data_IF_168979004005
#
_entry.id   IF_168979004005
#
_cell.length_a   1.000
_cell.length_b   1.000
_cell.length_c   1.000
_cell.angle_alpha   90.00
_cell.angle_beta   90.00
_cell.angle_gamma   90.00
#
_symmetry.space_group_name_H-M   'P 1'
#
loop_
_entity.id
_entity.type
_entity.pdbx_description
1 polymer ?
#
# COMPACT_ATOMS: atom_id res chain seq x y z
N UNK A 1 19.47 -15.29 4.69
CA UNK A 1 19.87 -13.87 4.72
C UNK A 1 19.04 -12.64 4.16
N UNK A 2 18.53 -12.75 3.29
CA UNK A 2 17.17 -11.55 3.49
C UNK A 2 17.02 -10.91 4.11
N UNK A 3 16.43 -11.91 5.38
CA UNK A 3 15.87 -11.61 6.71
C UNK A 3 16.98 -10.76 7.44
N UNK A 4 17.71 -11.29 7.41
CA UNK A 4 19.12 -10.81 8.18
C UNK A 4 19.33 -9.46 7.74
N UNK A 5 19.15 -8.87 6.79
CA UNK A 5 19.92 -7.63 5.95
C UNK A 5 18.82 -6.95 6.18
N UNK A 6 17.00 -7.03 6.63
CA UNK A 6 16.22 -6.60 6.72
C UNK A 6 16.36 -6.17 7.98
N UNK A 7 16.20 -7.78 9.50
CA UNK A 7 16.37 -7.50 10.38
C UNK A 7 17.46 -6.35 10.99
N UNK A 8 18.72 -6.56 10.66
CA UNK A 8 19.86 -5.77 10.87
C UNK A 8 19.39 -4.00 10.47
N UNK A 9 18.76 -3.74 9.19
CA UNK A 9 18.26 -2.49 9.23
C UNK A 9 17.50 -1.63 10.08
N UNK A 10 16.30 -2.53 10.27
CA UNK A 10 15.37 -2.11 11.23
C UNK A 10 15.43 -1.95 12.54
N UNK A 11 16.11 -3.17 13.27
CA UNK A 11 16.84 -3.35 14.73
C UNK A 11 16.99 -1.68 15.03
N UNK A 12 16.16 -1.74 16.44
CA UNK A 12 17.01 -0.68 17.44
C UNK A 12 19.36 -0.62 17.00
N UNK A 13 19.47 0.69 17.73
CA UNK A 13 20.88 0.59 17.90
C UNK A 13 21.22 0.25 18.48
N UNK A 14 20.08 -0.03 19.85
CA UNK A 14 20.15 -0.41 21.54
C UNK A 14 20.34 -2.20 20.85
N UNK A 15 19.69 -2.96 20.20
CA UNK A 15 19.92 -3.97 20.19
C UNK A 15 20.90 -4.72 19.41
N UNK A 16 21.67 -4.20 18.72
CA UNK A 16 22.91 -4.79 18.23
C UNK A 16 23.90 -4.78 18.57
N UNK A 17 24.00 -3.25 19.57
CA UNK A 17 25.34 -3.27 20.20
C UNK A 17 25.98 -2.35 19.99
N UNK A 18 25.83 -1.75 18.44
CA UNK A 18 26.46 -1.19 17.11
C UNK A 18 25.94 -0.88 15.66
N UNK A 19 26.38 0.13 15.11
CA UNK A 19 25.70 -0.19 13.78
C UNK A 19 26.20 -1.61 12.95
N UNK A 20 25.55 -2.41 13.33
CA UNK A 20 25.31 -3.93 12.19
C UNK A 20 25.01 -3.06 10.40
N UNK A 21 26.14 -3.48 9.68
CA UNK A 21 26.35 -3.67 8.62
C UNK A 21 25.13 -4.14 7.63
N UNK A 22 24.15 -3.93 7.38
CA UNK A 22 22.79 -4.53 6.89
C UNK A 22 23.53 -4.86 5.58
N UNK A 23 24.55 -4.17 4.88
CA UNK A 23 24.82 -3.78 3.12
C UNK A 23 25.44 -5.40 2.89
N UNK A 24 26.21 -5.77 3.60
CA UNK A 24 26.56 -7.37 3.50
C UNK A 24 25.84 -8.64 2.73
N UNK A 25 25.06 -8.95 4.54
CA UNK A 25 23.97 -9.07 4.42
C UNK A 25 22.96 -9.62 2.58
N UNK A 26 22.42 -8.22 2.44
CA UNK A 26 21.90 -7.67 1.10
C UNK A 26 23.11 -8.11 -0.01
N UNK A 27 24.25 -7.94 -0.28
CA UNK A 27 24.83 -8.62 -1.12
C UNK A 27 24.82 -10.22 -1.50
N UNK A 28 25.59 -10.79 -0.23
CA UNK A 28 25.37 -11.87 -0.07
C UNK A 28 23.86 -12.76 -0.26
N UNK A 29 22.86 -12.34 -0.10
CA UNK A 29 21.45 -12.86 -0.39
C UNK A 29 21.37 -12.50 -2.35
N UNK A 30 21.87 -11.19 -2.36
CA UNK A 30 21.62 -11.22 -4.09
C UNK A 30 22.68 -12.14 -4.57
N UNK A 31 23.42 -12.55 -4.39
CA UNK A 31 25.10 -13.06 -5.28
C UNK A 31 24.00 -15.05 -4.69
N UNK A 32 23.20 -15.48 -4.06
CA UNK A 32 22.60 -16.51 -3.58
C UNK A 32 22.14 -17.08 -4.55
N UNK A 33 21.35 -15.86 -5.06
CA UNK A 33 20.00 -16.06 -6.42
C UNK A 33 20.42 -16.35 -7.91
N UNK A 34 21.53 -16.57 -7.99
CA UNK A 34 21.78 -16.58 -9.52
C UNK A 34 22.02 -18.03 -9.52
N UNK A 35 20.35 -19.07 -9.95
CA UNK A 35 20.38 -20.01 -10.43
C UNK A 35 19.58 -21.27 -9.90
N UNK A 36 18.48 -20.80 -9.13
CA UNK A 36 17.85 -21.28 -8.73
C UNK A 36 16.27 -21.32 -9.10
N UNK A 37 15.70 -22.29 -8.49
CA UNK A 37 14.39 -22.22 -9.13
C UNK A 37 12.93 -21.81 -8.98
N UNK A 38 12.21 -21.74 -9.28
CA UNK A 38 11.35 -20.29 -8.95
C UNK A 38 10.68 -21.01 -7.68
N UNK A 39 10.66 -20.53 -6.22
CA UNK A 39 9.99 -21.19 -5.15
C UNK A 39 9.46 -19.65 -4.08
N UNK A 40 8.62 -20.11 -3.30
CA UNK A 40 8.22 -19.23 -2.24
C UNK A 40 9.30 -18.27 -1.75
N UNK A 41 10.18 -19.42 -1.25
CA UNK A 41 11.35 -18.65 -0.55
C UNK A 41 12.07 -17.97 -1.65
N UNK A 42 12.22 -17.87 -2.51
CA UNK A 42 12.80 -17.05 -3.77
C UNK A 42 12.15 -15.77 -3.25
N UNK A 43 10.61 -15.83 -4.68
CA UNK A 43 9.61 -14.33 -3.94
C UNK A 43 9.84 -13.67 -2.21
N UNK A 44 9.40 -14.36 -1.60
CA UNK A 44 9.95 -13.54 -0.38
C UNK A 44 11.50 -13.42 -0.01
N UNK A 45 12.45 -13.80 -0.16
CA UNK A 45 13.44 -13.28 -0.13
C UNK A 45 14.00 -12.12 -1.68
N UNK A 46 13.24 -11.71 -2.61
CA UNK A 46 13.18 -10.87 -3.36
C UNK A 46 12.23 -10.20 -2.90
N UNK A 47 11.65 -9.85 -2.48
CA UNK A 47 10.27 -9.07 -1.73
C UNK A 47 11.18 -8.18 -0.28
N UNK A 48 11.96 -9.19 0.58
CA UNK A 48 12.44 -8.48 1.38
C UNK A 48 13.60 -7.76 0.84
N UNK A 49 14.51 -8.00 -0.12
CA UNK A 49 15.80 -6.96 -0.58
C UNK A 49 15.28 -6.04 -1.38
N UNK A 50 13.83 -6.15 -1.52
CA UNK A 50 13.76 -4.86 -2.39
C UNK A 50 13.04 -3.98 -1.47
N UNK A 51 12.36 -4.55 0.06
CA UNK A 51 12.18 -3.39 1.09
C UNK A 51 13.16 -2.66 1.24
N UNK A 52 14.40 -3.52 1.54
CA UNK A 52 15.99 -3.12 1.63
C UNK A 52 16.12 -1.93 0.70
N UNK A 53 16.50 -2.18 -0.50
CA UNK A 53 16.52 -1.68 -1.55
C UNK A 53 15.47 0.03 -1.13
N UNK A 54 14.52 -0.33 -1.13
CA UNK A 54 13.41 0.69 -1.42
C UNK A 54 13.38 2.18 -0.05
N UNK A 55 14.15 1.43 0.92
CA UNK A 55 14.42 1.96 2.32
C UNK A 55 15.24 3.22 2.26
N UNK A 56 16.79 2.63 1.16
CA UNK A 56 17.45 3.53 0.78
C UNK A 56 17.77 4.46 -0.47
N UNK A 57 16.73 4.08 -1.48
CA UNK A 57 16.60 4.65 -2.35
C UNK A 57 14.71 4.47 -3.44
N UNK A 58 13.94 5.21 -4.04
CA UNK A 58 13.64 5.20 -4.47
C UNK A 58 13.66 5.68 -6.10
N UNK A 59 14.34 4.81 -7.49
CA UNK A 59 15.00 4.94 -8.40
C UNK A 59 13.69 4.03 -9.65
N UNK A 60 13.99 4.75 -10.89
CA UNK A 60 13.72 3.86 -12.11
C UNK A 60 14.29 2.04 -11.41
N UNK A 61 15.71 1.68 -11.05
CA UNK A 61 15.85 0.43 -11.05
C UNK A 61 14.53 0.09 -9.38
N UNK A 62 14.26 0.65 -9.00
CA UNK A 62 13.43 0.02 -7.83
C UNK A 62 11.89 -0.38 -8.26
N UNK A 63 11.42 0.75 -9.39
CA UNK A 63 10.61 0.48 -10.46
C UNK A 63 10.66 -1.02 -10.88
N UNK A 64 11.60 -1.01 -11.66
CA UNK A 64 11.55 -2.38 -12.14
C UNK A 64 11.82 -3.71 -11.74
N UNK A 65 12.36 -3.41 -10.28
CA UNK A 65 12.74 -4.54 -9.60
C UNK A 65 11.27 -5.19 -8.84
N UNK A 66 10.12 -4.22 -8.40
CA UNK A 66 8.88 -4.55 -8.22
C UNK A 66 8.28 -5.28 -9.38
N UNK A 67 8.59 -4.47 -10.40
CA UNK A 67 7.58 -5.16 -11.96
C UNK A 67 8.46 -6.52 -12.40
N UNK A 68 9.96 -6.74 -12.09
CA UNK A 68 10.30 -8.21 -11.90
C UNK A 68 9.67 -8.86 -11.04
N UNK A 69 9.35 -8.72 -9.60
CA UNK A 69 8.73 -9.60 -8.59
C UNK A 69 7.34 -10.04 -9.01
N UNK A 70 6.40 -8.91 -9.55
CA UNK A 70 4.97 -9.08 -9.53
C UNK A 70 5.33 -10.03 -10.99
N UNK A 71 5.99 -9.99 -12.02
CA UNK A 71 6.29 -11.34 -13.00
C UNK A 71 6.39 -12.67 -12.02
N UNK A 72 7.23 -12.77 -11.22
CA UNK A 72 8.09 -13.80 -10.78
C UNK A 72 6.85 -14.27 -9.81
N UNK A 73 5.97 -13.72 -9.15
CA UNK A 73 4.46 -13.70 -8.51
C UNK A 73 3.62 -14.66 -9.40
N UNK A 74 3.20 -13.80 -10.63
CA UNK A 74 2.69 -14.45 -11.71
C UNK A 74 2.99 -15.41 -12.61
N UNK A 75 4.37 -16.04 -13.20
CA UNK A 75 4.69 -17.09 -12.84
C UNK A 75 4.41 -18.13 -11.73
N UNK A 76 4.64 -17.75 -10.35
CA UNK A 76 4.80 -19.14 -9.72
C UNK A 76 3.23 -19.46 -9.10
N UNK A 77 2.17 -18.34 -9.38
CA UNK A 77 1.03 -18.57 -9.54
C UNK A 77 0.55 -19.38 -10.57
N UNK A 78 0.81 -19.12 -11.67
CA UNK A 78 0.74 -20.50 -13.19
C UNK A 78 1.08 -21.79 -12.84
N UNK A 79 2.41 -21.97 -12.14
CA UNK A 79 2.94 -23.11 -11.89
C UNK A 79 2.18 -23.76 -10.99
N UNK A 80 1.77 -23.28 -9.86
CA UNK A 80 1.75 -24.05 -8.81
C UNK A 80 -0.16 -23.79 -8.22
N UNK A 81 -1.13 -22.70 -8.89
CA UNK A 81 -2.09 -22.95 -8.65
C UNK A 81 -2.78 -22.80 -9.84
N UNK A 82 -2.41 -22.21 -10.82
CA UNK A 82 -3.41 -23.02 -12.02
C UNK A 82 -3.27 -24.09 -12.82
N UNK A 83 -4.13 -24.91 -12.47
CA UNK A 83 -4.21 -26.04 -12.76
C UNK A 83 -5.03 -26.12 -14.67
N UNK A 84 -3.82 -26.30 -15.04
CA UNK A 84 -4.66 -26.39 -16.45
C UNK A 84 -5.61 -27.66 -16.84
N UNK A 85 -6.64 -27.30 -17.03
CA UNK A 85 -8.00 -28.18 -17.22
C UNK A 85 -7.15 -29.39 -18.59
N UNK A 86 -7.05 -30.51 -17.33
CA UNK A 86 -6.36 -31.83 -18.24
C UNK A 86 -5.89 -32.92 -17.68
N UNK A 87 -5.06 -32.22 -16.74
CA UNK A 87 -3.63 -32.87 -16.12
C UNK A 87 -4.06 -33.58 -15.01
N UNK A 88 -4.29 -34.94 -14.90
CA UNK A 88 -4.35 -35.19 -13.57
C UNK A 88 -3.49 -35.19 -12.65
N UNK A 89 -3.68 -34.55 -11.36
CA UNK A 89 -2.71 -35.00 -10.46
C UNK A 89 -2.08 -36.16 -10.32
N UNK A 90 -1.07 -35.97 -10.13
CA UNK A 90 -0.68 -37.80 -9.79
C UNK A 90 -0.95 -37.99 -8.40
N UNK A 91 -2.05 -38.56 -8.07
CA UNK A 91 -2.15 -39.52 -6.60
C UNK A 91 -1.20 -40.58 -6.96
N UNK A 92 -0.48 -40.07 -5.69
CA UNK A 92 0.42 -41.34 -5.44
C UNK A 92 -0.63 -42.81 -5.19
N UNK A 93 -0.88 -43.53 -5.77
CA UNK A 93 -1.32 -45.21 -5.61
C UNK A 93 -0.75 -45.57 -4.08
N UNK A 94 -0.76 -45.17 -3.06
CA UNK A 94 -0.32 -45.51 -1.92
C UNK A 94 -1.48 -45.44 -0.92
N UNK A 95 -2.57 -46.16 -0.94
CA UNK A 95 -3.61 -46.02 0.31
C UNK A 95 -3.74 -46.91 0.85
N UNK A 96 -3.22 -46.79 2.76
CA UNK A 96 -3.61 -47.18 3.60
C UNK A 96 -3.11 -46.54 4.82
N UNK A 97 -4.22 -45.73 5.24
CA UNK A 97 -3.47 -44.90 6.55
C UNK A 97 -4.14 -43.24 6.51
N UNK A 98 -5.67 -43.53 6.15
CA UNK A 98 -5.83 -42.37 5.27
C UNK A 98 -7.01 -40.59 5.97
N UNK A 99 -6.80 -41.13 7.36
CA UNK A 99 -7.29 -39.82 7.99
C UNK A 99 -6.72 -38.69 8.46
N UNK A 100 -5.28 -39.14 9.05
CA UNK A 100 -4.50 -38.51 9.55
C UNK A 100 -3.63 -37.55 8.75
N UNK A 101 -3.04 -38.15 7.70
CA UNK A 101 -2.08 -37.70 6.27
C UNK A 101 -3.30 -36.98 5.46
N UNK A 102 -4.05 -36.99 5.21
CA UNK A 102 -5.24 -36.21 4.94
C UNK A 102 -5.43 -34.67 5.57
N UNK A 103 -6.10 -34.59 6.45
CA UNK A 103 -5.81 -33.59 7.77
C UNK A 103 -4.54 -32.95 7.47
N UNK A 104 -3.40 -33.28 7.59
CA UNK A 104 -2.32 -33.00 7.63
C UNK A 104 -2.19 -32.74 6.12
N UNK A 105 -2.55 -32.89 5.37
CA UNK A 105 -1.88 -32.68 3.53
C UNK A 105 -3.40 -31.30 3.45
N UNK A 106 -4.45 -30.93 3.86
CA UNK A 106 -5.65 -30.23 4.03
C UNK A 106 -4.66 -28.87 4.45
N UNK A 107 -4.47 -29.05 6.19
CA UNK A 107 -3.16 -28.11 6.57
C UNK A 107 -2.14 -27.37 6.31
N UNK A 108 -1.43 -28.67 5.86
CA UNK A 108 -0.70 -27.88 4.93
C UNK A 108 -0.88 -27.49 3.52
N UNK A 109 -2.04 -27.61 2.81
CA UNK A 109 -2.69 -26.88 1.86
C UNK A 109 -2.79 -25.73 2.27
N UNK A 110 -3.43 -25.36 3.15
CA UNK A 110 -4.17 -24.39 3.54
C UNK A 110 -3.33 -23.06 4.10
N UNK A 111 -2.47 -24.02 4.98
CA UNK A 111 -0.93 -22.95 5.39
C UNK A 111 -0.31 -22.31 4.11
N UNK A 112 -0.05 -23.00 3.05
CA UNK A 112 0.82 -22.57 1.88
C UNK A 112 -0.36 -21.92 1.21
N UNK A 113 -1.67 -21.87 1.14
CA UNK A 113 -2.39 -20.69 0.56
C UNK A 113 -2.08 -19.79 1.32
N UNK A 114 -2.22 -19.72 2.64
CA UNK A 114 -2.25 -18.43 3.52
C UNK A 114 -1.15 -17.50 3.18
N UNK A 115 -0.45 -18.27 3.17
CA UNK A 115 1.42 -18.02 3.12
C UNK A 115 1.22 -17.16 1.67
N UNK A 116 0.88 -18.02 0.67
CA UNK A 116 0.50 -17.36 -0.82
C UNK A 116 0.12 -15.97 -0.54
N UNK A 117 -1.36 -15.80 0.32
CA UNK A 117 -1.87 -14.72 0.02
C UNK A 117 -1.39 -13.42 0.80
N UNK A 118 -0.71 -13.40 1.92
CA UNK A 118 0.27 -12.93 2.60
C UNK A 118 1.01 -12.41 1.61
N UNK A 119 2.08 -12.96 1.09
CA UNK A 119 3.25 -12.60 -0.02
C UNK A 119 2.78 -11.83 -1.43
N UNK A 120 1.77 -12.24 -1.76
CA UNK A 120 1.09 -11.44 -2.95
C UNK A 120 0.52 -10.38 -2.79
N UNK A 121 -0.41 -9.83 -1.80
CA UNK A 121 -0.96 -8.97 -1.26
C UNK A 121 0.18 -7.57 -0.82
N UNK A 122 1.22 -7.97 -0.12
CA UNK A 122 2.50 -7.54 0.22
C UNK A 122 2.97 -6.97 -1.00
N UNK A 123 3.36 -7.46 -2.07
CA UNK A 123 3.90 -7.41 -3.61
C UNK A 123 2.69 -6.48 -4.13
N UNK A 124 1.86 -6.68 -4.03
CA UNK A 124 0.66 -5.61 -4.32
C UNK A 124 0.51 -4.34 -3.80
N UNK A 125 0.54 -4.53 -2.66
CA UNK A 125 0.96 -2.84 -2.13
C UNK A 125 2.28 -2.10 -2.00
N UNK A 126 3.76 -2.92 -2.22
CA UNK A 126 4.20 -2.13 -2.97
C UNK A 126 4.61 -1.98 -4.33
N UNK A 127 4.06 -2.62 -5.03
CA UNK A 127 3.92 -2.58 -6.92
C UNK A 127 2.85 -1.24 -6.80
N UNK A 128 1.93 -1.16 -5.78
CA UNK A 128 0.59 0.02 -5.75
C UNK A 128 1.16 1.40 -5.62
N UNK A 129 2.19 1.12 -4.44
CA UNK A 129 2.99 2.66 -3.89
C UNK A 129 4.07 2.66 -5.23
N UNK A 130 4.72 2.12 -6.19
CA UNK A 130 5.50 2.26 -7.16
C UNK A 130 4.91 3.03 -8.38
N UNK A 131 3.87 2.16 -8.40
CA UNK A 131 2.92 2.58 -9.84
C UNK A 131 2.42 3.81 -9.47
N UNK A 132 2.04 4.40 -8.31
CA UNK A 132 1.45 5.92 -7.92
C UNK A 132 3.12 6.69 -8.20
N UNK A 133 3.89 6.62 -7.58
CA UNK A 133 4.91 7.27 -8.02
C UNK A 133 5.47 7.77 -9.55
N UNK A 134 5.09 6.17 -10.27
CA UNK A 134 6.37 6.43 -11.41
C UNK A 134 4.80 6.90 -12.27
N UNK A 135 3.61 7.17 -11.98
CA UNK A 135 2.27 7.31 -12.99
C UNK A 135 2.14 6.13 -13.55
N UNK A 136 2.02 5.08 -13.53
CA UNK A 136 2.25 3.64 -14.58
C UNK A 136 1.62 2.69 -13.93
N UNK A 137 0.86 2.23 -14.05
CA UNK A 137 0.34 0.81 -13.39
C UNK A 137 0.76 -0.36 -14.78
N UNK A 138 0.71 -1.44 -13.91
CA UNK A 138 1.06 -2.75 -14.32
C UNK A 138 -0.28 -3.70 -14.61
N UNK A 139 -0.32 -4.17 -15.62
CA UNK A 139 -1.54 -4.79 -15.91
C UNK A 139 -1.89 -6.08 -15.13
N UNK A 140 -0.53 -7.33 -15.12
CA UNK A 140 -0.31 -7.99 -14.52
C UNK A 140 -0.82 -8.34 -13.54
N UNK A 141 -0.58 -7.23 -12.66
CA UNK A 141 -0.78 -7.21 -10.93
C UNK A 141 -2.94 -7.25 -10.83
N UNK A 142 -3.14 -6.49 -11.94
CA UNK A 142 -4.94 -6.62 -11.94
C UNK A 142 -5.72 -7.97 -11.92
N UNK A 143 -4.95 -8.45 -13.03
CA UNK A 143 -4.89 -9.61 -13.48
C UNK A 143 -5.23 -10.85 -12.13
N UNK A 144 -3.93 -11.07 -11.34
CA UNK A 144 -4.17 -11.67 -10.56
C UNK A 144 -4.40 -11.28 -9.08
N UNK A 145 -4.87 -10.15 -8.90
CA UNK A 145 -5.83 -9.57 -7.80
C UNK A 145 -7.04 -10.01 -7.84
N UNK A 146 -7.28 -10.52 -9.05
CA UNK A 146 -9.30 -10.62 -9.21
C UNK A 146 -8.93 -12.23 -8.79
N UNK A 147 -7.91 -13.07 -8.68
CA UNK A 147 -8.11 -14.51 -8.77
C UNK A 147 -7.69 -15.04 -7.21
N UNK A 148 -7.15 -13.80 -6.14
CA UNK A 148 -6.44 -13.83 -5.09
C UNK A 148 -7.57 -13.68 -3.62
N UNK A 149 -7.28 -14.63 -3.20
CA UNK A 149 -8.05 -14.39 -1.47
C UNK A 149 -7.41 -13.83 -0.84
N UNK A 150 -7.83 -12.29 0.12
CA UNK A 150 -7.33 -11.87 1.19
C UNK A 150 -7.11 -12.52 2.51
N UNK A 151 -5.70 -12.43 3.37
CA UNK A 151 -5.82 -12.70 4.04
C UNK A 151 -6.35 -13.71 5.44
N UNK A 152 -6.38 -14.65 5.56
CA UNK A 152 -7.54 -14.87 6.53
C UNK A 152 -6.90 -14.76 7.94
N UNK A 153 -5.81 -14.76 8.24
CA UNK A 153 -4.90 -14.93 9.45
C UNK A 153 -3.78 -13.88 9.89
N UNK A 154 -4.00 -13.64 10.97
CA UNK A 154 -3.35 -12.65 11.27
C UNK A 154 -1.79 -12.97 11.47
N UNK A 155 -0.88 -12.19 11.24
CA UNK A 155 0.61 -12.26 11.26
C UNK A 155 0.96 -13.07 12.23
N UNK A 156 0.66 -12.83 13.76
CA UNK A 156 0.54 -13.05 14.89
C UNK A 156 0.00 -14.49 15.16
N UNK A 157 -0.75 -14.90 14.82
CA UNK A 157 -1.61 -16.23 14.14
C UNK A 157 -0.57 -16.88 13.38
N UNK A 158 -0.73 -16.74 12.43
CA UNK A 158 0.25 -17.44 11.59
C UNK A 158 1.03 -17.91 11.89
N UNK A 159 2.34 -16.84 12.41
CA UNK A 159 4.11 -17.08 13.34
C UNK A 159 3.76 -18.08 14.56
N UNK A 160 2.38 -17.84 15.49
CA UNK A 160 2.39 -18.52 16.60
C UNK A 160 0.95 -19.37 16.84
N UNK A 161 0.92 -20.26 16.14
CA UNK A 161 -0.30 -21.22 16.27
C UNK A 161 -0.80 -21.94 17.28
N UNK A 162 0.19 -21.68 18.56
CA UNK A 162 -0.33 -21.68 20.21
C UNK A 162 -1.14 -20.38 20.54
N UNK A 163 -1.32 -19.11 19.75
CA UNK A 163 -2.43 -18.28 19.91
C UNK A 163 -3.72 -18.31 19.02
N UNK A 164 -4.15 -19.45 18.36
CA UNK A 164 -4.96 -19.88 18.15
C UNK A 164 -6.32 -20.02 18.97
N UNK A 165 -7.02 -19.07 19.70
CA UNK A 165 -8.16 -19.70 20.52
C UNK A 165 -8.50 -20.63 19.38
N UNK A 166 -9.02 -22.20 19.88
CA UNK A 166 -10.41 -22.31 19.12
C UNK A 166 -11.70 -21.93 18.89
N UNK A 167 -11.50 -21.34 19.63
CA UNK A 167 -13.17 -20.38 19.02
C UNK A 167 -13.71 -19.36 18.14
N UNK A 168 -12.71 -19.27 17.16
CA UNK A 168 -12.03 -18.26 16.64
C UNK A 168 -12.71 -18.81 14.77
N UNK A 169 -13.59 -19.97 15.19
CA UNK A 169 -13.94 -20.58 13.69
C UNK A 169 -15.33 -19.93 13.64
N UNK A 170 -15.07 -18.38 12.79
CA UNK A 170 -15.83 -17.62 11.84
C UNK A 170 -15.62 -18.84 10.52
N UNK A 171 -16.72 -19.06 9.87
CA UNK A 171 -16.71 -20.00 8.95
C UNK A 171 -15.27 -19.64 7.42
N UNK A 172 -14.38 -20.62 6.91
CA UNK A 172 -13.40 -20.63 6.61
C UNK A 172 -13.32 -20.20 5.00
N UNK A 173 -14.42 -18.99 4.86
CA UNK A 173 -14.49 -18.82 3.55
C UNK A 173 -13.45 -18.19 3.20
N UNK A 174 -12.90 -18.27 2.21
CA UNK A 174 -11.64 -17.39 1.63
C UNK A 174 -12.62 -16.46 0.97
N UNK A 175 -11.77 -15.20 1.36
CA UNK A 175 -12.90 -13.95 0.55
C UNK A 175 -11.50 -13.61 -0.75
N UNK A 176 -12.11 -13.44 -1.98
CA UNK A 176 -11.63 -13.11 -2.94
C UNK A 176 -12.22 -11.54 -2.88
N UNK A 177 -10.93 -10.85 -3.37
CA UNK A 177 -11.56 -9.22 -3.77
C UNK A 177 -11.91 -9.57 -5.36
N UNK A 178 -13.30 -8.97 -5.16
CA UNK A 178 -13.57 -9.64 -6.90
C UNK A 178 -13.18 -8.63 -7.84
N UNK A 179 -12.91 -9.27 -8.96
CA UNK A 179 -12.20 -9.08 -10.19
C UNK A 179 -12.84 -8.13 -10.85
N UNK A 180 -14.23 -8.21 -11.30
CA UNK A 180 -15.38 -7.76 -12.24
C UNK A 180 -16.47 -7.38 -11.57
N UNK A 181 -16.64 -5.65 -11.63
CA UNK A 181 -18.60 -5.74 -11.37
C UNK A 181 -18.93 -5.97 -9.97
N UNK A 182 -17.89 -5.91 -9.08
CA UNK A 182 -18.14 -5.51 -7.70
C UNK A 182 -17.93 -4.23 -7.52
N UNK A 183 -18.65 -3.20 -6.60
CA UNK A 183 -18.19 -1.88 -6.35
C UNK A 183 -16.94 -1.79 -5.35
N UNK A 184 -15.97 -1.04 -5.16
CA UNK A 184 -14.91 -0.87 -4.45
C UNK A 184 -15.83 -0.90 -2.87
N UNK A 185 -16.80 0.01 -2.90
CA UNK A 185 -17.68 -0.07 -1.39
C UNK A 185 -18.22 -0.92 -1.25
N UNK A 186 -18.59 -1.93 -1.77
CA UNK A 186 -19.04 -3.17 -1.35
C UNK A 186 -17.95 -4.41 -0.54
N UNK A 187 -16.62 -4.23 -1.60
CA UNK A 187 -15.44 -5.15 -1.02
C UNK A 187 -15.29 -4.51 0.42
N UNK A 188 -15.01 -2.49 0.49
CA UNK A 188 -14.83 -2.45 2.04
C UNK A 188 -15.41 -2.42 2.79
N UNK A 189 -16.69 -2.62 2.86
CA UNK A 189 -17.70 -2.92 3.55
C UNK A 189 -17.50 -4.37 4.02
N UNK A 190 -17.88 -5.46 3.06
CA UNK A 190 -17.50 -7.07 3.19
C UNK A 190 -15.85 -7.08 4.25
N UNK A 191 -15.11 -6.18 3.98
CA UNK A 191 -13.68 -6.48 4.46
C UNK A 191 -13.78 -5.95 6.21
N UNK A 192 -14.97 -4.83 6.38
CA UNK A 192 -14.90 -4.36 7.32
C UNK A 192 -16.07 -5.27 8.62
N UNK A 193 -16.58 -5.79 7.51
CA UNK A 193 -18.08 -6.73 8.94
C UNK A 193 -16.98 -8.07 9.95
N UNK A 194 -15.65 -8.39 8.77
CA UNK A 194 -14.94 -8.87 9.48
C UNK A 194 -14.31 -8.99 10.63
N UNK A 195 -13.74 -9.40 11.72
CA UNK A 195 -12.59 -9.33 12.80
C UNK A 195 -11.46 -9.47 12.27
N UNK A 196 -11.18 -10.78 12.25
CA UNK A 196 -10.14 -10.78 11.56
C UNK A 196 -9.46 -10.11 10.14
N UNK A 197 -7.71 -10.12 10.65
CA UNK A 197 -7.03 -8.96 9.66
C UNK A 197 -7.97 -7.77 9.04
N UNK A 198 -8.57 -6.91 10.13
CA UNK A 198 -9.62 -6.16 9.41
C UNK A 198 -9.06 -4.84 8.57
N UNK A 199 -8.06 -4.45 9.57
CA UNK A 199 -7.31 -2.81 9.47
C UNK A 199 -6.28 -4.07 8.37
N UNK A 200 -5.28 -4.50 8.19
CA UNK A 200 -4.39 -5.32 7.25
C UNK A 200 -5.16 -5.14 5.87
N UNK A 201 -6.38 -5.88 5.67
CA UNK A 201 -7.70 -5.96 4.49
C UNK A 201 -8.01 -4.44 3.81
N UNK A 202 -8.44 -3.46 4.72
CA UNK A 202 -8.58 -2.54 5.20
C UNK A 202 -7.63 -1.62 3.54
N UNK A 203 -6.44 -1.94 4.71
CA UNK A 203 -5.06 -1.14 3.88
C UNK A 203 -5.38 -1.58 2.42
N UNK A 204 -5.06 -3.14 2.16
CA UNK A 204 -5.37 -3.88 0.31
C UNK A 204 -6.68 -3.06 -0.09
N UNK A 205 -7.55 -3.21 0.25
CA UNK A 205 -8.42 -2.68 -0.43
C UNK A 205 -8.22 -1.14 -0.63
N UNK A 206 -8.11 -0.46 -0.22
CA UNK A 206 -7.42 1.04 -0.34
C UNK A 206 -6.26 1.33 -1.08
N UNK A 207 -5.63 0.51 -1.24
CA UNK A 207 -4.22 -0.15 -2.23
C UNK A 207 -4.71 0.05 -3.42
N UNK A 208 -6.05 -0.83 -3.56
CA UNK A 208 -6.77 -1.38 -4.80
C UNK A 208 -7.67 0.26 -5.50
N UNK A 209 -7.96 1.12 -4.60
CA UNK A 209 -8.68 2.66 -4.62
C UNK A 209 -7.71 3.29 -5.61
N UNK A 210 -6.08 2.95 -4.66
CA UNK A 210 -5.40 4.12 -5.14
C UNK A 210 -4.24 3.73 -6.78
N UNK A 211 -4.68 2.39 -6.92
CA UNK A 211 -4.19 1.64 -7.85
C UNK A 211 -5.15 2.08 -8.98
N UNK A 212 -6.65 1.90 -8.80
CA UNK A 212 -7.65 2.30 -10.17
C UNK A 212 -7.65 4.08 -10.22
N UNK A 213 -6.76 4.79 -9.56
CA UNK A 213 -6.50 6.43 -9.61
C UNK A 213 -5.61 6.68 -10.70
N UNK A 214 -4.73 5.71 -10.51
CA UNK A 214 -3.17 5.62 -10.96
C UNK A 214 -3.19 5.11 -12.31
N UNK A 215 -4.29 4.39 -12.54
CA UNK A 215 -4.83 3.52 -13.42
C UNK A 215 -5.42 4.85 -14.55
N UNK A 216 -6.69 5.75 -13.85
CA UNK A 216 -6.92 6.94 -14.85
C UNK A 216 -5.84 7.74 -14.97
N UNK A 217 -4.92 8.17 -13.79
CA UNK A 217 -4.08 9.11 -14.61
C UNK A 217 -3.07 8.78 -15.53
N UNK A 218 -2.55 7.12 -15.59
CA UNK A 218 -1.96 6.48 -16.62
C UNK A 218 -2.57 6.50 -18.35
N UNK A 219 -3.75 6.77 -17.99
CA UNK A 219 -4.85 6.87 -19.07
C UNK A 219 -5.07 7.51 -19.40
N UNK A 220 -5.33 8.85 -18.59
CA UNK A 220 -5.47 10.28 -18.59
C UNK A 220 -3.59 10.92 -19.84
N UNK A 221 -2.42 10.37 -19.38
CA UNK A 221 -1.88 10.54 -19.91
C UNK A 221 -1.21 9.65 -21.27
N UNK A 222 -1.82 8.80 -21.74
CA UNK A 222 -1.74 7.96 -22.86
C UNK A 222 -3.01 8.19 -23.95
N UNK A 223 -3.91 8.61 -23.39
CA UNK A 223 -5.47 9.20 -24.08
C UNK A 223 -6.31 9.90 -23.67
N UNK A 224 -6.80 10.93 -24.78
CA UNK A 224 -8.20 12.13 -24.45
C UNK A 224 -9.34 11.59 -24.57
N UNK A 225 -9.74 10.28 -24.16
CA UNK A 225 -11.47 9.93 -24.87
C UNK A 225 -11.81 9.88 -23.21
N UNK A 226 -13.56 10.00 -23.93
CA UNK A 226 -14.59 10.44 -23.05
C UNK A 226 -14.90 9.30 -22.17
N UNK A 227 -14.02 8.12 -22.32
CA UNK A 227 -13.94 6.75 -21.38
C UNK A 227 -13.39 7.62 -19.76
N UNK A 228 -12.67 8.44 -19.49
CA UNK A 228 -11.81 9.15 -18.49
C UNK A 228 -12.94 10.09 -18.08
N UNK A 229 -13.66 10.99 -18.47
CA UNK A 229 -14.62 11.10 -17.40
C UNK A 229 -15.67 10.37 -17.17
N UNK A 230 -16.31 9.05 -17.61
CA UNK A 230 -17.24 8.38 -17.16
C UNK A 230 -16.01 7.29 -15.88
N UNK A 231 -14.92 7.34 -16.44
CA UNK A 231 -14.12 6.33 -15.09
C UNK A 231 -13.74 7.13 -14.18
N UNK A 232 -13.69 8.48 -14.21
CA UNK A 232 -13.60 9.87 -13.06
C UNK A 232 -14.86 9.76 -12.35
N UNK A 233 -15.77 9.71 -12.89
CA UNK A 233 -17.51 9.68 -12.32
C UNK A 233 -17.38 8.66 -11.60
N UNK A 234 -17.49 7.58 -11.84
CA UNK A 234 -17.44 6.23 -11.14
C UNK A 234 -16.28 5.66 -9.84
N UNK A 235 -15.07 6.85 -9.81
CA UNK A 235 -14.52 6.58 -9.06
C UNK A 235 -14.53 7.75 -7.83
N UNK A 236 -15.04 9.05 -7.86
CA UNK A 236 -15.72 9.85 -6.95
C UNK A 236 -16.82 9.16 -6.66
N UNK A 237 -17.55 8.33 -7.09
CA UNK A 237 -18.76 7.72 -6.56
C UNK A 237 -18.45 6.30 -5.68
N UNK A 238 -17.45 5.95 -6.03
CA UNK A 238 -16.59 4.73 -5.40
C UNK A 238 -16.63 5.61 -4.10
N UNK A 239 -15.66 6.56 -3.76
CA UNK A 239 -15.24 7.33 -2.93
C UNK A 239 -16.21 7.63 -1.89
N UNK A 240 -17.02 8.43 -1.94
CA UNK A 240 -18.48 8.57 -1.82
C UNK A 240 -19.34 7.51 -1.07
N UNK A 241 -19.48 6.18 -1.73
CA UNK A 241 -20.41 5.18 -1.56
C UNK A 241 -19.65 4.92 -0.34
N UNK A 242 -18.53 4.40 -0.41
CA UNK A 242 -17.26 3.77 0.14
C UNK A 242 -17.36 4.50 2.13
N UNK A 243 -17.29 6.24 2.02
CA UNK A 243 -17.51 6.55 3.33
C UNK A 243 -19.14 6.37 3.54
N UNK A 244 -19.17 6.22 3.07
CA UNK A 244 -20.98 5.72 3.39
C UNK A 244 -21.27 4.06 4.34
N UNK A 245 -20.22 3.35 3.41
CA UNK A 245 -20.12 1.69 3.63
C UNK A 245 -19.53 1.51 5.08
N UNK A 246 -18.24 2.41 5.17
CA UNK A 246 -17.84 2.14 6.08
C UNK A 246 -18.38 2.97 7.93
N UNK A 247 -18.20 2.76 8.83
CA UNK A 247 -18.59 3.60 9.92
C UNK A 247 -18.07 4.91 9.78
N UNK A 248 -18.72 6.04 10.61
CA UNK A 248 -18.24 7.53 10.31
C UNK A 248 -16.79 7.60 11.21
N UNK A 249 -16.73 6.92 12.21
CA UNK A 249 -15.89 7.08 13.15
C UNK A 249 -14.44 6.56 12.69
N UNK A 250 -14.44 5.90 11.36
CA UNK A 250 -13.38 5.07 11.00
C UNK A 250 -12.13 6.12 10.15
N UNK A 251 -12.92 7.05 9.25
CA UNK A 251 -12.42 8.29 8.87
C UNK A 251 -12.17 9.74 9.68
N UNK A 252 -11.79 9.04 10.76
CA UNK A 252 -11.56 10.36 11.76
C UNK A 252 -10.29 10.10 12.57
N UNK A 253 -9.25 11.03 12.43
CA UNK A 253 -7.96 10.82 12.78
C UNK A 253 -7.50 10.31 14.05
N UNK A 254 -8.95 10.97 15.08
CA UNK A 254 -8.50 10.50 16.31
C UNK A 254 -8.65 9.05 16.71
N UNK A 255 -7.65 8.36 18.04
CA UNK A 255 -8.08 7.22 18.78
C UNK A 255 -9.75 7.05 19.04
N UNK A 256 -9.91 5.97 18.51
CA UNK A 256 -11.78 5.56 19.25
C UNK A 256 -11.63 4.81 20.52
N UNK A 257 -11.89 5.36 21.41
CA UNK A 257 -11.81 4.97 22.71
C UNK A 257 -13.54 4.23 22.89
N UNK A 258 -14.51 4.35 21.93
CA UNK A 258 -15.32 4.06 22.30
C UNK A 258 -15.53 3.09 21.48
N UNK A 259 -15.31 2.36 20.96
CA UNK A 259 -14.71 0.96 20.03
C UNK A 259 -13.36 0.45 20.87
N UNK A 260 -12.78 0.51 21.69
CA UNK A 260 -11.93 -0.10 22.80
C UNK A 260 -10.54 -0.30 21.58
N UNK A 261 -10.43 0.85 20.71
CA UNK A 261 -9.62 0.64 19.70
C UNK A 261 -8.02 0.71 20.39
N UNK A 262 -7.46 -0.26 20.35
CA UNK A 262 -5.90 -0.53 20.43
C UNK A 262 -4.53 0.35 20.01
N UNK A 263 -3.65 0.68 20.43
CA UNK A 263 -2.81 1.53 19.81
C UNK A 263 -2.08 1.49 18.53
N UNK A 264 -2.26 0.00 18.61
CA UNK A 264 -2.09 -0.81 17.28
C UNK A 264 -2.87 -0.92 16.02
N UNK A 265 -4.30 -0.85 16.42
CA UNK A 265 -4.80 -1.00 15.96
C UNK A 265 -5.49 0.51 15.17
N UNK A 266 -4.99 1.55 16.07
CA UNK A 266 -5.34 2.95 15.93
C UNK A 266 -4.13 3.15 14.69
N UNK A 267 -2.81 2.98 15.30
CA UNK A 267 -1.59 3.36 14.03
C UNK A 267 -2.36 2.33 12.88
N UNK A 268 -2.35 0.87 12.94
CA UNK A 268 -3.07 0.23 11.26
C UNK A 268 -4.01 1.41 10.62
N UNK A 269 -4.76 1.54 11.43
CA UNK A 269 -6.17 2.73 10.85
C UNK A 269 -5.59 3.86 10.19
N UNK A 270 -4.98 4.55 10.93
CA UNK A 270 -4.09 5.62 10.32
C UNK A 270 -2.89 5.14 9.13
N UNK A 271 -2.29 4.45 8.70
CA UNK A 271 -2.26 3.93 7.64
C UNK A 271 -3.11 3.93 6.55
N UNK A 272 -3.65 3.65 6.88
CA UNK A 272 -4.90 3.00 5.22
C UNK A 272 -5.69 4.25 5.57
N UNK A 273 -5.72 5.42 6.53
CA UNK A 273 -6.57 6.95 5.94
C UNK A 273 -5.09 7.82 5.24
N UNK A 274 -3.84 7.06 5.27
CA UNK A 274 -3.01 7.41 4.34
C UNK A 274 -2.81 7.59 3.00
N UNK A 275 -3.36 5.88 2.82
CA UNK A 275 -3.29 5.98 1.52
C UNK A 275 -4.48 6.20 1.18
N UNK A 276 -5.91 6.06 1.78
CA UNK A 276 -7.11 6.81 1.25
C UNK A 276 -6.94 8.32 1.29
N UNK A 277 -6.63 9.22 1.99
CA UNK A 277 -5.99 10.43 1.50
C UNK A 277 -5.37 10.94 0.27
N UNK A 278 -4.06 10.24 0.13
CA UNK A 278 -3.61 10.48 -0.90
C UNK A 278 -3.99 9.97 -2.21
N UNK A 279 -4.73 8.90 -2.25
CA UNK A 279 -5.69 8.81 -3.19
C UNK A 279 -6.23 9.58 -3.56
N UNK A 280 -7.37 10.29 -2.51
CA UNK A 280 -8.34 11.36 -3.05
C UNK A 280 -7.96 12.70 -3.57
N UNK A 281 -6.53 12.83 -2.86
CA UNK A 281 -5.57 14.37 -3.53
C UNK A 281 -5.34 14.01 -5.07
N UNK A 282 -4.80 13.13 -5.79
CA UNK A 282 -4.78 12.16 -7.00
C UNK A 282 -5.39 12.35 -7.75
N UNK A 283 -7.42 11.64 -7.05
CA UNK A 283 -8.14 11.63 -7.59
C UNK A 283 -8.54 13.31 -8.21
N UNK A 284 -8.37 14.22 -7.03
CA UNK A 284 -8.87 15.74 -7.67
C UNK A 284 -8.47 16.18 -8.23
N UNK A 285 -6.71 15.75 -8.69
CA UNK A 285 -5.80 17.00 -9.41
C UNK A 285 -6.07 16.20 -10.84
N UNK A 286 -6.32 14.62 -10.65
CA UNK A 286 -6.81 14.21 -12.21
C UNK A 286 -8.41 14.86 -12.72
N UNK A 287 -9.23 15.24 -11.85
CA UNK A 287 -10.66 15.78 -11.83
C UNK A 287 -10.22 17.61 -12.83
N UNK A 288 -9.45 18.06 -11.48
CA UNK A 288 -9.27 19.18 -11.84
C UNK A 288 -8.26 19.48 -13.69
N UNK A 289 -7.57 18.12 -13.88
CA UNK A 289 -6.59 18.21 -14.99
C UNK A 289 -8.11 17.90 -16.26
N UNK A 290 -8.40 17.27 -16.32
CA UNK A 290 -9.60 16.44 -17.03
C UNK A 290 -11.12 18.07 -17.13
N UNK A 291 -10.80 19.10 -16.57
CA UNK A 291 -11.84 19.54 -16.14
C UNK A 291 -11.14 21.07 -16.67
N UNK A 292 -9.70 21.55 -17.34
CA UNK A 292 -9.52 22.61 -17.67
C UNK A 292 -9.73 23.13 -18.86
N UNK A 293 -10.99 22.63 -19.49
CA UNK A 293 -11.57 23.19 -20.30
C UNK A 293 -12.77 24.48 -19.88
N UNK A 294 -12.74 24.95 -18.30
CA UNK A 294 -13.68 25.34 -17.85
C UNK A 294 -13.14 26.83 -17.66
N UNK A 295 -14.30 27.59 -17.14
CA UNK A 295 -14.39 29.06 -16.72
C UNK A 295 -13.10 29.41 -15.49
N UNK A 296 -12.36 30.42 -15.33
CA UNK A 296 -11.27 30.82 -13.90
C UNK A 296 -12.15 30.23 -12.65
N UNK A 297 -13.32 30.59 -12.61
CA UNK A 297 -14.09 30.48 -11.22
C UNK A 297 -14.51 29.08 -10.96
N UNK A 298 -14.57 28.12 -11.59
CA UNK A 298 -14.51 26.69 -11.88
C UNK A 298 -12.82 26.03 -11.41
N UNK A 299 -12.03 26.41 -11.79
CA UNK A 299 -10.63 26.13 -11.43
C UNK A 299 -10.12 26.40 -10.25
N UNK A 300 -10.50 27.29 -9.48
CA UNK A 300 -10.52 27.83 -8.08
C UNK A 300 -11.33 26.94 -6.96
N UNK A 301 -12.09 26.53 -7.53
CA UNK A 301 -13.16 25.42 -6.91
C UNK A 301 -12.71 23.93 -6.90
N UNK A 302 -11.97 24.01 -8.09
CA UNK A 302 -10.98 22.79 -7.94
C UNK A 302 -9.86 22.79 -7.35
N UNK A 303 -9.21 23.79 -7.48
CA UNK A 303 -8.12 23.69 -6.48
C UNK A 303 -8.29 23.91 -4.93
N UNK A 304 -9.46 24.79 -4.18
CA UNK A 304 -9.69 24.46 -3.03
C UNK A 304 -9.91 23.16 -2.58
N UNK A 305 -10.62 22.23 -3.89
CA UNK A 305 -10.88 21.51 -3.55
C UNK A 305 -9.69 20.31 -3.16
N UNK A 306 -8.61 20.21 -3.73
CA UNK A 306 -7.39 19.81 -3.83
C UNK A 306 -6.89 19.78 -2.92
N UNK A 307 -6.62 21.38 -2.11
CA UNK A 307 -6.05 21.35 -0.97
C UNK A 307 -6.47 20.72 0.10
N UNK A 308 -8.25 21.10 -0.06
CA UNK A 308 -9.20 20.48 0.96
C UNK A 308 -8.42 19.04 1.77
N UNK A 309 -8.16 18.11 0.58
CA UNK A 309 -7.90 17.09 0.34
C UNK A 309 -6.44 16.63 0.60
N UNK A 310 -5.66 17.73 0.50
CA UNK A 310 -4.35 17.64 0.99
C UNK A 310 -4.18 18.14 2.63
N UNK A 311 -4.80 18.97 3.35
CA UNK A 311 -5.13 18.92 4.59
C UNK A 311 -5.66 17.73 5.22
N UNK A 312 -6.46 17.16 4.60
CA UNK A 312 -6.65 16.07 5.23
C UNK A 312 -5.56 15.00 6.45
N UNK A 313 -4.54 14.60 4.77
CA UNK A 313 -3.29 14.33 5.24
C UNK A 313 -2.49 14.76 6.98
N UNK A 314 -3.05 16.03 6.92
CA UNK A 314 -2.38 17.09 7.96
C UNK A 314 -2.88 16.12 9.31
N UNK A 315 -4.75 16.57 9.29
CA UNK A 315 -5.22 16.16 10.48
C UNK A 315 -4.83 14.15 10.85
N UNK A 316 -4.43 13.41 9.98
CA UNK A 316 -4.21 12.09 9.85
C UNK A 316 -2.56 11.97 10.89
N UNK A 317 -1.42 12.93 10.42
CA UNK A 317 -0.47 13.35 11.12
C UNK A 317 -0.60 14.21 12.79
N UNK A 318 -1.56 14.78 12.55
CA UNK A 318 -1.80 15.48 13.96
C UNK A 318 -1.83 14.20 14.90
N UNK A 319 -2.24 13.44 14.29
CA UNK A 319 -2.82 12.22 15.32
C UNK A 319 -1.56 11.14 15.50
N UNK A 320 -1.03 11.13 14.83
CA UNK A 320 0.23 10.28 15.11
C UNK A 320 1.14 10.32 16.07
N UNK A 321 1.31 9.20 16.71
CA UNK A 321 1.97 9.64 18.30
C UNK A 321 3.62 8.36 17.74
N UNK A 322 4.71 9.13 18.54
CA UNK A 322 5.96 8.74 18.05
C UNK A 322 6.10 7.28 18.19
N UNK A 323 5.50 6.55 18.86
CA UNK A 323 5.94 4.89 19.32
C UNK A 323 5.16 4.41 17.48
N UNK A 324 4.49 4.75 16.71
CA UNK A 324 4.00 4.10 15.56
C UNK A 324 5.18 4.34 14.51
N UNK A 325 6.11 5.28 14.07
CA UNK A 325 7.19 4.90 13.48
C UNK A 325 8.24 3.95 13.45
N UNK A 326 7.89 3.03 14.39
CA UNK A 326 8.25 1.71 14.20
C UNK A 326 8.10 0.63 13.29
N UNK A 327 7.09 0.87 12.60
CA UNK A 327 6.29 0.12 11.73
C UNK A 327 5.92 0.47 10.32
N UNK A 328 5.74 2.00 10.18
CA UNK A 328 5.25 2.85 9.64
C UNK A 328 5.86 2.28 7.84
N UNK A 329 4.98 2.24 6.77
CA UNK A 329 4.87 1.83 5.60
C UNK A 329 6.02 2.79 4.76
N UNK A 330 6.80 2.57 4.05
CA UNK A 330 7.86 3.56 3.00
C UNK A 330 6.68 4.42 2.41
N UNK A 331 5.71 3.68 1.62
CA UNK A 331 4.84 4.35 1.00
C UNK A 331 4.38 5.45 1.50
N UNK A 332 3.45 6.09 2.68
CA UNK A 332 3.65 7.21 3.22
C UNK A 332 4.19 8.43 3.28
N UNK A 333 5.48 8.33 3.02
CA UNK A 333 6.75 8.99 2.82
C UNK A 333 6.33 9.76 1.37
N UNK A 334 5.96 8.80 0.72
CA UNK A 334 5.68 9.40 -0.83
C UNK A 334 3.94 10.77 -0.75
N UNK A 335 3.19 9.96 -0.14
CA UNK A 335 1.90 10.72 0.62
C UNK A 335 1.77 11.75 1.44
N UNK A 336 2.90 11.91 2.13
CA UNK A 336 3.17 13.20 2.88
C UNK A 336 3.93 14.31 1.80
N UNK A 337 4.88 13.77 0.90
CA UNK A 337 5.49 14.82 0.16
C UNK A 337 4.47 14.84 -1.00
N UNK A 338 3.60 14.22 -1.52
CA UNK A 338 2.60 14.69 -2.36
C UNK A 338 1.34 16.01 -1.58
N UNK A 339 1.17 16.03 -0.51
CA UNK A 339 0.64 16.73 -0.04
C UNK A 339 1.09 17.90 0.73
N UNK A 340 2.59 17.65 0.74
CA UNK A 340 3.42 19.08 1.05
C UNK A 340 3.32 19.64 -0.35
N UNK A 341 3.28 19.53 -1.15
CA UNK A 341 4.01 19.89 -2.58
C UNK A 341 2.88 20.64 -3.04
N UNK A 342 1.33 19.87 -2.45
CA UNK A 342 -0.07 20.79 -2.80
C UNK A 342 0.29 22.05 -1.92
N UNK A 343 0.51 21.75 -0.78
CA UNK A 343 0.31 22.65 0.31
C UNK A 343 1.01 23.70 -0.35
N UNK A 344 2.38 23.67 -0.39
CA UNK A 344 3.53 24.28 -0.74
C UNK A 344 3.24 25.62 -1.93
N UNK A 345 2.72 24.72 -3.70
CA UNK A 345 2.41 25.25 -4.36
C UNK A 345 1.31 26.23 -3.76
N UNK A 346 0.57 26.02 -2.93
CA UNK A 346 -0.80 26.84 -2.52
C UNK A 346 -0.16 28.27 -1.74
N UNK A 347 0.86 27.92 -0.50
CA UNK A 347 1.57 29.05 -0.64
C UNK A 347 2.38 30.13 -1.20
N UNK A 348 2.96 29.24 -2.08
CA UNK A 348 3.44 30.32 -3.27
C UNK A 348 2.37 30.92 -4.17
N UNK A 349 1.13 30.35 -4.90
CA UNK A 349 -0.28 30.92 -5.01
C UNK A 349 -0.61 32.23 -4.03
N UNK A 350 -0.59 31.97 -3.15
CA UNK A 350 -0.96 32.68 -1.97
C UNK A 350 0.01 33.72 -1.41
N UNK A 351 1.43 33.90 -1.90
CA UNK A 351 2.60 35.30 -1.28
C UNK A 351 1.81 36.12 -1.73
N UNK A 352 0.57 36.67 -2.44
CA UNK A 352 0.14 37.75 -2.65
C UNK A 352 -0.68 38.42 -1.92
N UNK A 353 -1.33 37.20 -1.17
CA UNK A 353 -2.19 38.10 0.00
C UNK A 353 -2.17 37.62 1.27
N UNK A 354 -1.54 38.51 2.51
CA UNK A 354 -0.42 38.14 3.74
C UNK A 354 -1.14 38.01 5.00
N UNK A 355 -2.67 37.51 4.56
CA UNK A 355 -3.22 36.72 5.95
C UNK A 355 -3.50 34.32 6.15
N UNK A 356 -3.16 34.52 4.87
CA UNK A 356 -3.00 32.37 4.53
C UNK A 356 -2.12 32.05 4.49
N UNK A 357 -0.74 32.75 4.71
CA UNK A 357 0.67 32.84 4.66
C UNK A 357 0.89 31.81 6.14
N UNK A 358 0.60 31.69 6.86
CA UNK A 358 1.07 31.29 8.21
C UNK A 358 0.37 30.44 8.85
N UNK A 359 -0.74 29.44 8.48
CA UNK A 359 -1.21 28.09 8.21
C UNK A 359 -0.85 27.40 7.73
N UNK A 360 -0.25 27.63 6.51
CA UNK A 360 0.38 26.75 5.25
C UNK A 360 1.70 26.58 5.84
N UNK A 361 2.29 27.47 6.50
CA UNK A 361 3.95 27.35 6.93
C UNK A 361 3.79 26.28 8.01
N UNK A 362 2.88 25.91 9.03
CA UNK A 362 2.63 25.29 10.37
C UNK A 362 2.40 24.04 9.78
N UNK A 363 1.95 24.06 8.84
CA UNK A 363 1.40 22.38 8.03
C UNK A 363 2.26 21.92 7.69
N UNK A 364 3.24 22.51 6.40
CA UNK A 364 4.60 21.91 6.09
C UNK A 364 5.74 21.77 6.94
N UNK A 365 6.05 22.36 8.09
CA UNK A 365 6.47 22.07 9.17
C UNK A 365 6.29 20.69 10.15
N UNK A 366 5.14 20.77 10.07
CA UNK A 366 4.61 19.54 10.33
C UNK A 366 4.85 18.15 9.89
N UNK A 367 4.43 18.46 8.21
CA UNK A 367 5.10 17.21 7.27
C UNK A 367 6.53 17.20 7.10
N UNK A 368 7.02 18.20 7.02
CA UNK A 368 8.59 17.99 7.08
C UNK A 368 9.08 16.94 8.16
N UNK A 369 8.67 17.57 9.43
CA UNK A 369 9.08 17.19 10.80
C UNK A 369 8.51 15.17 10.77
N UNK A 370 7.28 15.05 10.54
CA UNK A 370 7.40 14.00 9.96
C UNK A 370 8.06 12.52 9.56
N UNK A 371 8.80 13.32 8.05
CA UNK A 371 9.47 12.62 7.02
C UNK A 371 10.91 12.75 7.82
N UNK A 372 11.10 13.55 8.49
CA UNK A 372 12.42 13.36 9.40
C UNK A 372 12.25 12.43 10.48
N UNK A 373 11.34 12.07 10.97
CA UNK A 373 10.90 11.31 12.35
C UNK A 373 10.69 9.66 11.42
N UNK A 374 9.92 9.80 9.87
CA UNK A 374 10.32 8.69 9.58
C UNK A 374 11.63 7.99 8.78
N UNK A 375 12.04 9.18 8.67
CA UNK A 375 13.70 9.32 7.92
C UNK A 375 14.48 8.57 8.69
N UNK A 376 14.61 8.34 10.39
CA UNK A 376 15.42 7.01 11.27
C UNK A 376 15.30 5.63 10.46
N UNK A 377 14.06 4.98 10.19
CA UNK A 377 13.98 3.78 9.71
C UNK A 377 13.97 4.06 7.85
N UNK A 378 13.71 4.85 7.75
CA UNK A 378 13.38 5.11 6.34
C UNK A 378 14.01 6.43 5.23
N UNK A 379 15.52 6.24 5.34
CA UNK A 379 16.27 7.24 4.54
C UNK A 379 15.86 7.88 3.63
N UNK A 380 14.81 7.18 2.50
CA UNK A 380 13.81 7.28 1.80
C UNK A 380 13.39 8.71 2.03
N UNK A 381 12.54 8.75 3.02
CA UNK A 381 11.44 9.96 3.40
C UNK A 381 12.83 11.31 3.86
N UNK A 382 13.89 10.98 4.46
CA UNK A 382 14.70 12.23 4.68
C UNK A 382 15.29 12.71 2.97
N UNK A 383 15.35 11.63 2.08
CA UNK A 383 15.97 12.14 0.87
C UNK A 383 14.52 13.43 0.07
N UNK A 384 13.15 12.47 0.21
CA UNK A 384 12.06 13.41 -0.60
C UNK A 384 11.77 14.36 0.56
N UNK A 385 12.63 14.52 1.85
CA UNK A 385 12.40 15.96 2.02
C UNK A 385 12.85 17.07 2.02
N UNK A 386 14.19 16.85 1.58
CA UNK A 386 15.39 17.55 0.85
C UNK A 386 14.65 17.76 -0.30
N UNK A 387 14.41 17.05 -1.19
CA UNK A 387 13.57 17.63 -2.56
C UNK A 387 12.55 18.74 -1.86
N UNK A 388 11.69 18.90 -0.94
CA UNK A 388 10.70 19.72 -0.76
C UNK A 388 11.30 21.21 -0.41
N UNK A 389 12.83 20.75 0.11
CA UNK A 389 13.71 21.97 0.57
C UNK A 389 13.96 22.67 -0.49
N UNK A 390 14.59 22.02 -2.20
CA UNK A 390 14.88 22.64 -3.12
C UNK A 390 13.89 23.23 -4.11
N UNK A 391 13.92 24.58 -3.73
CA UNK A 391 12.92 25.62 -4.55
C UNK A 391 12.59 25.05 -6.63
N UNK A 392 13.60 23.96 -7.15
CA UNK A 392 13.41 24.31 -8.66
C UNK A 392 12.85 23.19 -8.93
N UNK A 393 12.39 21.61 -8.45
CA UNK A 393 11.87 20.33 -8.62
C UNK A 393 10.71 20.41 -8.78
N UNK A 394 9.37 21.20 -8.35
CA UNK A 394 8.07 20.55 -7.60
C UNK A 394 7.97 21.10 -9.41
N UNK A 395 8.47 22.21 -10.16
CA UNK A 395 7.57 22.24 -11.63
C UNK A 395 7.61 21.09 -12.29
N UNK A 396 8.38 19.71 -12.07
CA UNK A 396 8.54 18.68 -12.99
C UNK A 396 7.31 17.68 -12.84
N UNK A 397 7.38 17.66 -11.65
CA UNK A 397 6.54 16.43 -11.25
C UNK A 397 4.80 16.79 -10.98
N UNK A 398 4.65 18.19 -10.97
CA UNK A 398 2.72 18.98 -11.34
C UNK A 398 2.51 18.93 -13.25
N UNK A 399 3.75 19.30 -14.03
CA UNK A 399 3.57 19.41 -15.10
C UNK A 399 2.95 18.15 -16.10
N UNK A 400 3.94 16.69 -15.33
CA UNK A 400 3.44 15.80 -15.89
C UNK A 400 2.24 15.12 -15.24
#
# INVERSE_FOLDING_TARGET
MAIYAVSARFASPDVLGGPASSKPFAQFAMNLNQGSDLTMDELKASLLLYVYEMSETVRWDTVAEIARITRMAELYYALHFDSRPGEPRKASTFDDGMSLRSQEREISSGLAAEEWNSVWWCIYSLDTSCSAVASFSNPITDNLQAKMALPATSVSEFTNPSLCDQESSEDGSQFMIPSAGAKHWETMSMIFSKASCRNRNLYFGTCSLMRAVTDLRSLMIRSGGRDIQKRLHELESDCTATSFALPPWFFNATRNFGVAETDEEHQRRLDVLLVWSGANVLLSICAAKISTQSACSELQVLWLTILSKAKETVRIIQNWKPGYFKAIDPMCSYLILLSASVLAFDGELGSTNTSTTSQSSEHLDLLQLFLNQMGINWPVACRLASTSSSKPYIKENLES
#
